data_IF_182343594565
#
_entry.id   IF_182343594565
#
_cell.length_a   1.000
_cell.length_b   1.000
_cell.length_c   1.000
_cell.angle_alpha   90.00
_cell.angle_beta   90.00
_cell.angle_gamma   90.00
#
_symmetry.space_group_name_H-M   'P 1'
#
loop_
_entity.id
_entity.type
_entity.pdbx_description
1 polymer ?
#
# COMPACT_ATOMS: atom_id res chain seq x y z
N UNK A 1 -10.67 27.48 -57.53
CA UNK A 1 -9.93 27.01 -56.82
C UNK A 1 -10.58 26.53 -55.36
N UNK A 2 -10.46 25.04 -55.30
CA UNK A 2 -11.53 23.93 -54.43
C UNK A 2 -10.51 24.16 -52.99
N UNK A 3 -11.24 24.27 -52.04
CA UNK A 3 -11.03 23.68 -50.55
C UNK A 3 -9.88 24.81 -49.71
N UNK A 4 -10.28 23.95 -48.25
CA UNK A 4 -10.87 22.96 -47.48
C UNK A 4 -10.92 23.68 -45.87
N UNK A 5 -12.07 23.46 -45.37
CA UNK A 5 -12.25 23.77 -43.56
C UNK A 5 -11.46 22.80 -42.71
N UNK A 6 -11.31 23.28 -41.77
CA UNK A 6 -11.31 22.29 -40.51
C UNK A 6 -11.50 23.56 -39.25
N UNK A 7 -12.74 22.69 -38.61
CA UNK A 7 -13.89 22.94 -37.59
C UNK A 7 -12.59 22.67 -36.48
N UNK A 8 -12.17 23.37 -35.41
CA UNK A 8 -11.82 23.19 -33.99
C UNK A 8 -12.65 22.50 -33.11
N UNK A 9 -13.60 20.95 -32.71
CA UNK A 9 -14.17 20.76 -31.64
C UNK A 9 -13.25 20.73 -30.70
N UNK A 10 -14.35 20.52 -29.63
CA UNK A 10 -14.18 19.97 -28.21
C UNK A 10 -13.00 20.04 -27.71
N UNK A 11 -12.61 19.84 -26.51
CA UNK A 11 -11.52 19.15 -25.93
C UNK A 11 -12.01 19.69 -24.28
N UNK A 12 -12.82 18.83 -23.80
CA UNK A 12 -13.35 19.29 -22.43
C UNK A 12 -12.60 18.28 -21.70
N UNK A 13 -11.46 19.63 -21.02
CA UNK A 13 -10.15 19.06 -19.72
C UNK A 13 -10.41 19.52 -18.59
N UNK A 14 -11.51 18.63 -17.73
CA UNK A 14 -11.51 18.33 -16.95
C UNK A 14 -10.25 18.19 -16.03
N UNK A 15 -9.55 19.38 -15.60
CA UNK A 15 -9.12 19.49 -14.75
C UNK A 15 -9.66 19.06 -13.09
N UNK A 16 -10.23 17.46 -13.23
CA UNK A 16 -10.50 16.78 -12.29
C UNK A 16 -9.65 15.56 -12.42
N UNK A 17 -8.23 16.42 -11.94
CA UNK A 17 -7.28 15.37 -12.17
C UNK A 17 -6.76 15.07 -10.76
N UNK A 18 -7.36 14.51 -9.21
CA UNK A 18 -6.92 13.92 -8.50
C UNK A 18 -6.10 14.86 -7.04
N UNK A 19 -6.81 15.76 -6.43
CA UNK A 19 -6.09 15.90 -5.34
C UNK A 19 -6.05 14.73 -3.98
N UNK A 20 -4.62 13.99 -4.65
CA UNK A 20 -4.20 12.99 -4.03
C UNK A 20 -3.76 13.68 -2.89
N UNK A 21 -4.39 12.64 -1.80
CA UNK A 21 -4.59 13.21 -0.58
C UNK A 21 -2.75 13.79 -0.07
N UNK A 22 -1.86 14.84 0.50
CA UNK A 22 -0.39 15.24 1.02
C UNK A 22 0.26 13.57 1.54
N UNK A 23 0.74 12.85 0.87
CA UNK A 23 2.06 11.73 1.30
C UNK A 23 3.22 12.52 1.69
N UNK A 24 3.36 11.10 2.62
CA UNK A 24 4.72 11.25 3.20
C UNK A 24 5.81 10.22 2.88
N UNK A 25 6.90 11.40 2.17
CA UNK A 25 7.85 10.59 1.64
C UNK A 25 8.70 10.18 2.98
N UNK A 26 8.75 8.35 3.13
CA UNK A 26 9.58 8.22 4.18
C UNK A 26 10.83 6.98 3.42
N UNK A 27 11.84 7.45 4.70
CA UNK A 27 13.41 6.68 3.81
C UNK A 27 13.30 5.13 4.89
N UNK A 28 13.28 4.10 4.11
CA UNK A 28 13.45 2.69 4.50
C UNK A 28 15.03 2.24 5.36
N UNK A 29 15.74 3.14 4.73
CA UNK A 29 16.82 2.94 5.56
C UNK A 29 17.47 3.31 7.42
N UNK A 30 16.67 4.50 7.52
CA UNK A 30 16.85 5.26 8.72
C UNK A 30 15.63 6.10 9.44
N UNK A 31 14.44 5.44 8.73
CA UNK A 31 13.49 6.19 9.42
C UNK A 31 12.92 7.40 9.46
N UNK A 32 13.82 8.51 8.41
CA UNK A 32 13.70 9.80 8.03
C UNK A 32 12.03 9.79 7.25
N UNK A 33 11.39 11.24 7.53
CA UNK A 33 10.24 11.33 7.32
C UNK A 33 9.99 13.06 6.47
N UNK A 34 9.35 13.08 5.32
CA UNK A 34 9.26 14.35 4.81
C UNK A 34 7.71 14.34 4.02
N UNK A 35 7.16 15.76 3.88
CA UNK A 35 5.94 16.01 3.01
C UNK A 35 6.19 15.77 1.41
N UNK A 36 5.28 14.97 0.74
CA UNK A 36 5.60 14.92 -0.33
C UNK A 36 5.55 15.57 -1.19
N UNK A 37 6.58 16.09 -1.95
CA UNK A 37 6.64 17.40 -2.95
C UNK A 37 5.57 16.84 -4.05
N UNK A 38 4.96 18.27 -4.80
CA UNK A 38 4.15 17.84 -5.99
C UNK A 38 4.84 18.01 -7.54
N UNK A 39 4.88 16.63 -7.88
CA UNK A 39 5.83 16.71 -9.22
C UNK A 39 7.04 16.39 -9.22
N UNK A 40 7.33 15.87 -7.84
CA UNK A 40 8.41 15.28 -7.54
C UNK A 40 8.12 13.87 -6.85
N UNK A 41 8.30 12.26 -7.25
CA UNK A 41 8.34 11.47 -7.05
C UNK A 41 8.83 10.53 -5.66
N UNK A 42 8.51 10.64 -4.81
CA UNK A 42 9.60 10.64 -3.38
C UNK A 42 11.00 9.43 -3.69
N UNK A 43 11.02 8.47 -4.72
CA UNK A 43 12.04 7.91 -4.98
C UNK A 43 13.16 9.14 -5.65
N UNK A 44 12.73 9.99 -5.77
CA UNK A 44 13.95 10.87 -6.72
C UNK A 44 14.30 11.59 -5.56
N UNK A 45 13.80 12.32 -4.40
CA UNK A 45 14.42 12.47 -3.33
C UNK A 45 15.30 12.02 -2.43
N UNK A 46 16.17 12.28 -1.88
CA UNK A 46 17.15 11.73 -1.52
C UNK A 46 17.08 12.32 0.06
N UNK A 47 17.37 11.23 1.22
CA UNK A 47 16.82 11.56 2.39
C UNK A 47 18.38 12.14 3.09
N UNK A 48 18.24 13.52 3.88
CA UNK A 48 18.68 14.30 4.30
C UNK A 48 19.77 13.61 5.25
N UNK A 49 19.06 12.68 6.25
CA UNK A 49 20.10 11.91 7.26
C UNK A 49 20.99 10.89 6.98
N UNK A 50 20.83 10.44 6.11
CA UNK A 50 21.35 8.54 4.57
C UNK A 50 21.67 8.84 3.51
N UNK A 51 21.21 10.10 2.72
CA UNK A 51 21.37 9.93 1.25
C UNK A 51 20.53 8.76 0.50
N UNK A 52 19.99 8.09 1.09
CA UNK A 52 19.17 6.80 0.31
C UNK A 52 17.87 7.50 -0.12
N UNK A 53 17.03 6.93 -1.42
CA UNK A 53 16.32 7.66 -1.87
C UNK A 53 14.99 7.13 -1.06
N UNK A 54 13.83 8.10 -0.85
CA UNK A 54 12.94 7.92 -0.36
C UNK A 54 11.45 7.06 -1.23
N UNK A 55 10.60 6.71 -0.31
CA UNK A 55 9.76 5.66 -0.80
C UNK A 55 8.50 6.51 -0.55
N UNK A 56 7.12 6.19 -1.07
CA UNK A 56 6.43 6.70 -0.31
C UNK A 56 5.57 6.12 0.86
N UNK A 57 5.34 6.83 1.87
CA UNK A 57 4.65 6.09 3.17
C UNK A 57 3.32 5.84 2.68
N UNK A 58 2.90 4.49 1.91
CA UNK A 58 1.50 4.45 1.70
C UNK A 58 0.91 4.02 3.63
N UNK A 59 -0.38 4.70 3.39
CA UNK A 59 -1.17 5.28 4.91
C UNK A 59 -1.89 3.49 5.12
N UNK A 60 -1.09 2.46 5.15
CA UNK A 60 -1.60 1.18 5.78
C UNK A 60 -1.40 0.51 7.06
N UNK A 61 -1.30 1.34 8.03
CA UNK A 61 -1.01 1.39 9.07
C UNK A 61 -2.22 0.99 9.90
N UNK A 62 -3.28 1.49 9.66
CA UNK A 62 -4.83 1.35 10.20
C UNK A 62 -5.66 0.37 9.38
N UNK A 63 -5.52 -0.38 8.36
CA UNK A 63 -6.36 -1.13 7.60
C UNK A 63 -5.41 -3.00 7.64
N UNK A 64 -4.86 -2.52 8.89
CA UNK A 64 -3.67 -4.20 8.72
C UNK A 64 -4.65 -5.04 9.23
N UNK A 65 -4.99 -6.62 8.69
CA UNK A 65 -5.99 -7.65 8.90
C UNK A 65 -5.90 -7.87 10.40
N UNK A 66 -6.69 -8.64 10.67
CA UNK A 66 -7.28 -9.05 12.09
C UNK A 66 -7.82 -10.38 12.46
N UNK A 67 -6.99 -11.73 13.20
CA UNK A 67 -7.70 -13.04 13.13
C UNK A 67 -8.77 -12.93 14.65
N UNK A 68 -9.88 -13.18 13.78
CA UNK A 68 -11.05 -13.86 14.64
C UNK A 68 -10.43 -15.29 15.54
N UNK A 69 -9.84 -15.26 16.46
CA UNK A 69 -9.44 -16.82 17.48
C UNK A 69 -10.81 -17.49 17.16
N UNK A 70 -11.82 -17.18 17.53
CA UNK A 70 -13.50 -18.15 17.38
C UNK A 70 -13.35 -19.01 16.12
N UNK A 71 -13.17 -18.47 15.15
CA UNK A 71 -13.68 -18.86 13.91
C UNK A 71 -12.20 -19.60 13.30
N UNK A 72 -11.00 -19.21 13.81
CA UNK A 72 -9.86 -19.32 12.79
C UNK A 72 -9.22 -20.93 13.51
N UNK A 73 -9.22 -21.95 12.23
CA UNK A 73 -9.06 -23.40 12.47
C UNK A 73 -7.53 -23.57 12.22
N UNK A 74 -6.61 -23.46 12.40
CA UNK A 74 -5.25 -23.06 12.71
C UNK A 74 -4.41 -23.38 11.32
N UNK A 75 -5.41 -23.53 10.71
CA UNK A 75 -5.14 -24.29 8.98
C UNK A 75 -3.30 -24.24 8.48
N UNK A 76 -2.76 -22.77 8.82
CA UNK A 76 -2.00 -22.52 8.63
C UNK A 76 -1.50 -21.83 6.59
N UNK A 77 -2.90 -21.62 6.16
CA UNK A 77 -2.94 -21.50 4.71
C UNK A 77 -2.84 -19.80 4.53
N UNK A 78 -2.54 -18.72 6.15
CA UNK A 78 -2.63 -17.29 5.46
C UNK A 78 -1.01 -17.45 6.22
N UNK A 79 -0.63 -18.02 6.60
CA UNK A 79 1.02 -17.79 6.80
C UNK A 79 1.82 -18.66 5.44
N UNK A 80 1.35 -19.71 4.87
CA UNK A 80 1.84 -19.89 3.19
C UNK A 80 2.21 -18.88 2.60
N UNK A 81 1.17 -17.83 2.30
CA UNK A 81 0.65 -16.91 1.63
C UNK A 81 1.37 -15.36 1.90
N UNK A 82 1.88 -15.76 3.31
CA UNK A 82 2.65 -14.12 3.72
C UNK A 82 4.06 -14.09 2.98
N UNK A 83 4.22 -12.80 2.42
CA UNK A 83 5.84 -12.71 1.70
C UNK A 83 6.55 -11.88 2.58
N UNK A 84 6.10 -11.66 4.04
CA UNK A 84 6.78 -10.86 4.80
C UNK A 84 7.16 -11.85 6.30
N UNK A 85 6.33 -13.17 6.30
CA UNK A 85 6.24 -14.14 7.22
C UNK A 85 5.85 -13.65 8.30
N UNK A 86 4.77 -12.57 7.89
CA UNK A 86 4.49 -12.10 9.32
C UNK A 86 3.22 -12.70 10.01
N UNK A 87 3.05 -14.02 9.58
CA UNK A 87 2.25 -14.97 10.29
C UNK A 87 2.66 -16.18 11.19
N UNK A 88 2.18 -16.21 12.59
CA UNK A 88 2.78 -17.30 12.91
C UNK A 88 1.26 -18.57 13.53
N UNK A 89 1.88 -19.49 13.99
CA UNK A 89 0.64 -20.82 14.36
C UNK A 89 0.89 -20.61 15.84
N UNK A 90 0.43 -20.25 16.71
CA UNK A 90 0.70 -20.77 18.16
C UNK A 90 -0.55 -21.63 18.55
N UNK A 91 -0.89 -22.48 19.75
CA UNK A 91 -2.16 -23.17 20.23
C UNK A 91 -2.92 -23.32 19.49
N UNK A 92 -2.36 -23.79 17.53
CA UNK A 92 -3.30 -24.10 16.62
C UNK A 92 -4.31 -22.92 16.32
N UNK A 93 -3.75 -21.62 16.34
CA UNK A 93 -4.56 -20.59 15.76
C UNK A 93 -3.64 -19.60 15.16
N UNK A 94 -3.51 -18.79 14.36
CA UNK A 94 -2.85 -17.90 13.57
C UNK A 94 -2.59 -16.48 14.65
N UNK A 95 -1.85 -16.13 14.43
CA UNK A 95 -1.68 -15.00 14.95
C UNK A 95 -0.53 -13.94 13.78
N UNK A 96 -0.84 -12.54 13.83
CA UNK A 96 -0.25 -11.45 12.71
C UNK A 96 0.15 -10.27 13.86
N UNK A 97 1.89 -10.28 13.37
CA UNK A 97 2.41 -9.56 13.64
C UNK A 97 2.58 -8.33 12.95
N UNK A 98 1.38 -7.39 13.74
CA UNK A 98 1.14 -5.83 13.21
C UNK A 98 2.03 -5.48 12.64
N UNK A 99 3.49 -5.23 13.59
CA UNK A 99 4.58 -4.64 13.08
C UNK A 99 5.90 -4.64 11.78
N UNK A 100 5.62 -6.39 11.41
CA UNK A 100 6.33 -6.70 9.97
C UNK A 100 4.72 -6.83 9.43
N UNK A 101 3.60 -6.93 9.36
CA UNK A 101 2.71 -7.10 8.26
C UNK A 101 2.54 -5.77 7.47
N UNK A 102 2.79 -6.41 6.11
CA UNK A 102 2.96 -5.03 5.00
C UNK A 102 1.45 -5.03 4.87
N UNK A 103 0.55 -5.45 5.33
CA UNK A 103 -0.66 -5.09 4.80
C UNK A 103 -1.43 -5.42 3.54
N UNK A 104 -0.83 -6.60 3.11
CA UNK A 104 -0.94 -6.69 1.63
C UNK A 104 -2.43 -7.61 0.80
N UNK A 105 -3.28 -7.92 2.38
CA UNK A 105 -4.44 -8.94 2.61
C UNK A 105 -4.47 -10.27 1.76
N UNK A 106 -3.66 -10.64 1.72
CA UNK A 106 -3.36 -11.93 0.74
C UNK A 106 -3.77 -12.91 1.90
N UNK A 107 -3.71 -13.03 2.80
CA UNK A 107 -3.92 -13.95 3.85
C UNK A 107 -5.89 -13.75 4.31
N UNK A 108 -6.36 -12.99 3.73
CA UNK A 108 -7.70 -12.75 3.76
C UNK A 108 -8.50 -13.73 2.82
N UNK A 109 -7.74 -13.36 1.58
CA UNK A 109 -8.38 -14.25 0.19
C UNK A 109 -8.64 -15.70 0.64
N UNK A 110 -7.28 -15.60 1.12
CA UNK A 110 -6.57 -17.38 1.52
C UNK A 110 -7.47 -18.37 2.24
N UNK A 111 -8.28 -17.85 3.30
CA UNK A 111 -9.00 -17.86 4.64
C UNK A 111 -9.99 -19.08 4.03
N UNK A 112 -10.26 -20.35 4.47
CA UNK A 112 -11.18 -21.31 4.07
C UNK A 112 -12.73 -20.68 4.91
N UNK A 113 -12.42 -20.44 6.24
CA UNK A 113 -13.13 -20.13 6.90
C UNK A 113 -13.37 -18.45 7.60
N UNK A 114 -13.00 -17.77 6.67
CA UNK A 114 -13.15 -15.94 6.33
C UNK A 114 -13.06 -15.74 7.85
N UNK A 115 -11.86 -16.49 8.61
CA UNK A 115 -11.56 -15.82 10.33
C UNK A 115 -10.59 -14.76 9.78
N UNK A 116 -10.15 -13.42 9.17
CA UNK A 116 -9.49 -12.67 8.85
C UNK A 116 -10.41 -11.49 8.02
N UNK A 117 -10.21 -10.31 8.92
CA UNK A 117 -10.60 -8.78 8.11
C UNK A 117 -9.86 -8.21 8.24
#
# INVERSE_FOLDING_TARGET
MYGRGMGRGNGRNRRNQGLGIQGTCYCSNCGYETSHQRGIPCYEMKCPSCGNPLTRKELNTTMKPTINQNTCIGCGKCQNVCPVDAITIENGKANIDIAACAGCRRCVNVCPVNAID
#
